data_IF_645136146105
#
_entry.id   IF_645136146105
#
_cell.length_a   1.000
_cell.length_b   1.000
_cell.length_c   1.000
_cell.angle_alpha   90.00
_cell.angle_beta   90.00
_cell.angle_gamma   90.00
#
_symmetry.space_group_name_H-M   'P 1'
#
loop_
_entity.id
_entity.type
_entity.pdbx_description
1 polymer ?
#
# COMPACT_ATOMS: atom_id res chain seq x y z
N UNK A 1 -6.19 20.33 -15.27
CA UNK A 1 -5.60 19.17 -15.33
C UNK A 1 -4.95 19.03 -16.45
N UNK A 2 -3.42 19.36 -16.49
CA UNK A 2 -2.59 18.59 -17.69
C UNK A 2 -2.82 17.23 -17.60
N UNK A 3 -2.75 16.76 -19.26
CA UNK A 3 -2.78 15.49 -19.40
C UNK A 3 -1.86 15.37 -20.29
N UNK A 4 -0.51 14.52 -19.45
CA UNK A 4 0.75 14.10 -19.75
C UNK A 4 0.45 13.01 -20.01
N UNK A 5 0.87 12.52 -21.81
CA UNK A 5 0.84 10.92 -22.24
C UNK A 5 2.66 10.99 -22.59
N UNK A 6 2.80 9.75 -22.05
CA UNK A 6 4.09 8.77 -22.21
C UNK A 6 4.00 8.42 -23.80
N UNK A 7 4.84 8.46 -24.26
CA UNK A 7 5.28 8.38 -26.34
C UNK A 7 4.93 6.55 -26.01
N UNK A 8 4.05 6.26 -26.83
CA UNK A 8 3.95 4.68 -27.52
C UNK A 8 5.27 4.14 -27.82
N UNK A 9 6.32 4.81 -28.43
CA UNK A 9 7.97 4.42 -28.48
C UNK A 9 8.60 3.73 -27.42
N UNK A 10 7.75 4.27 -25.81
CA UNK A 10 8.76 3.24 -24.79
C UNK A 10 8.70 2.02 -24.65
N UNK A 11 7.41 1.34 -25.76
CA UNK A 11 7.62 -0.26 -26.24
C UNK A 11 8.59 -0.60 -26.63
N UNK A 12 9.21 -0.13 -27.38
CA UNK A 12 10.54 -0.80 -28.38
C UNK A 12 11.64 -0.46 -27.48
N UNK A 13 11.72 -0.15 -26.06
CA UNK A 13 13.20 0.08 -24.93
C UNK A 13 13.31 -1.49 -25.03
N UNK A 14 13.83 -2.45 -25.78
CA UNK A 14 14.78 -3.91 -25.66
C UNK A 14 15.36 -3.74 -24.15
N UNK A 15 15.21 -5.22 -24.05
CA UNK A 15 16.28 -5.43 -22.24
C UNK A 15 15.84 -4.54 -21.57
N UNK A 16 14.71 -3.57 -21.04
CA UNK A 16 14.19 -3.15 -19.97
C UNK A 16 13.55 -3.88 -19.11
N UNK A 17 13.86 -3.85 -17.89
CA UNK A 17 14.02 -4.63 -16.69
C UNK A 17 13.34 -3.97 -15.51
N UNK A 18 13.21 -2.82 -15.52
CA UNK A 18 12.54 -1.54 -14.73
C UNK A 18 12.68 0.09 -15.62
N UNK A 19 11.15 0.07 -15.25
CA UNK A 19 10.76 1.47 -15.98
C UNK A 19 10.22 2.13 -14.71
N UNK A 20 11.17 3.50 -13.77
CA UNK A 20 9.94 4.02 -12.97
C UNK A 20 9.89 5.32 -13.85
N UNK A 21 8.30 6.09 -13.70
CA UNK A 21 8.35 7.23 -14.58
C UNK A 21 7.77 8.04 -13.14
N UNK A 22 8.61 8.93 -13.36
CA UNK A 22 8.65 9.84 -12.05
C UNK A 22 7.99 10.89 -12.23
N UNK A 23 6.46 11.50 -11.78
CA UNK A 23 6.69 13.12 -12.47
C UNK A 23 7.27 13.93 -11.24
N UNK A 24 7.32 15.14 -11.42
CA UNK A 24 8.45 16.09 -10.18
C UNK A 24 7.70 16.11 -9.17
N UNK A 25 8.40 17.14 -8.41
CA UNK A 25 7.96 17.52 -6.71
C UNK A 25 6.39 18.41 -6.69
N UNK A 26 5.49 18.27 -7.33
CA UNK A 26 4.21 18.73 -7.31
C UNK A 26 3.14 18.01 -6.40
N UNK A 27 3.43 17.98 -4.78
CA UNK A 27 2.04 17.88 -4.12
C UNK A 27 1.02 19.08 -4.97
N UNK A 28 0.63 19.49 -5.66
CA UNK A 28 -0.03 20.64 -6.32
C UNK A 28 -0.31 20.37 -7.77
N UNK A 29 0.32 19.94 -8.46
CA UNK A 29 -0.20 19.37 -9.64
C UNK A 29 -0.87 17.85 -10.27
N UNK A 30 -2.29 18.63 -10.70
CA UNK A 30 -3.22 17.89 -10.88
C UNK A 30 -2.96 17.19 -12.15
N UNK A 31 -1.61 17.28 -12.47
CA UNK A 31 -1.30 15.75 -14.03
C UNK A 31 -1.44 14.59 -13.62
N UNK A 32 -2.23 14.12 -14.80
CA UNK A 32 -2.22 12.19 -14.53
C UNK A 32 -1.56 11.88 -15.41
N UNK A 33 -0.30 11.15 -15.53
CA UNK A 33 0.35 10.47 -17.03
C UNK A 33 -1.09 9.75 -17.40
N UNK A 34 -0.56 9.54 -18.60
CA UNK A 34 -2.00 8.40 -19.91
C UNK A 34 -0.73 7.73 -19.75
N UNK A 35 -0.68 6.49 -19.27
CA UNK A 35 0.35 5.35 -20.90
C UNK A 35 -0.25 4.54 -21.47
N UNK A 36 -0.06 4.96 -22.69
CA UNK A 36 0.19 4.03 -23.99
C UNK A 36 -0.26 2.90 -23.82
N UNK A 37 -1.40 2.21 -24.62
CA UNK A 37 -1.76 1.01 -24.74
C UNK A 37 -0.41 0.03 -25.20
N UNK A 38 0.17 0.18 -25.58
CA UNK A 38 1.67 -0.26 -26.33
C UNK A 38 2.11 -0.29 -25.10
N UNK A 39 2.19 0.05 -23.74
CA UNK A 39 2.95 -0.51 -22.86
C UNK A 39 2.99 -2.35 -22.66
N UNK A 40 1.96 -2.41 -22.95
CA UNK A 40 1.76 -3.92 -22.32
C UNK A 40 2.31 -4.94 -23.82
N UNK A 41 3.00 -4.06 -24.48
CA UNK A 41 3.76 -4.79 -25.49
C UNK A 41 5.03 -4.54 -25.44
N UNK A 42 5.81 -4.35 -24.29
CA UNK A 42 7.05 -4.20 -23.85
C UNK A 42 7.58 -5.48 -23.90
N UNK A 43 8.79 -5.50 -24.05
CA UNK A 43 9.67 -6.92 -23.90
C UNK A 43 9.15 -7.87 -23.10
N UNK A 44 9.67 -9.29 -23.06
CA UNK A 44 9.35 -9.97 -21.66
C UNK A 44 10.22 -9.55 -20.44
N UNK A 45 11.42 -8.78 -20.56
CA UNK A 45 12.23 -8.62 -20.08
C UNK A 45 11.80 -7.96 -18.76
N UNK A 46 10.88 -7.29 -18.85
CA UNK A 46 10.63 -6.11 -17.96
C UNK A 46 9.87 -7.05 -16.65
N UNK A 47 10.60 -6.30 -15.58
CA UNK A 47 9.99 -7.23 -14.56
C UNK A 47 9.21 -6.03 -13.38
N UNK A 48 9.89 -4.64 -13.37
CA UNK A 48 8.79 -3.64 -12.84
C UNK A 48 8.68 -2.11 -13.34
N UNK A 49 7.42 -2.14 -13.09
CA UNK A 49 6.40 -1.19 -13.62
C UNK A 49 6.47 -0.35 -12.27
N UNK A 50 6.92 1.00 -12.35
CA UNK A 50 6.78 1.65 -10.89
C UNK A 50 6.04 3.37 -11.44
N UNK A 51 4.93 3.62 -11.40
CA UNK A 51 4.51 5.05 -11.86
C UNK A 51 4.80 5.98 -10.63
N UNK A 52 4.03 7.06 -11.25
CA UNK A 52 3.14 8.06 -10.36
C UNK A 52 2.09 8.59 -10.56
N UNK A 53 1.17 8.60 -9.72
CA UNK A 53 -0.29 8.92 -9.95
C UNK A 53 -0.85 8.70 -11.82
N UNK A 54 -0.23 7.40 -12.50
CA UNK A 54 -0.31 7.03 -13.83
C UNK A 54 -1.90 6.37 -13.69
N UNK A 55 -2.58 6.59 -15.03
CA UNK A 55 -4.06 6.00 -15.58
C UNK A 55 -3.22 4.61 -16.25
N UNK A 56 -3.77 3.50 -16.09
CA UNK A 56 -2.94 2.65 -17.10
C UNK A 56 -4.60 1.98 -17.97
N UNK A 57 -4.01 2.09 -19.47
CA UNK A 57 -5.26 1.41 -20.15
C UNK A 57 -5.61 -0.12 -19.93
N UNK A 58 -6.71 -0.41 -20.19
CA UNK A 58 -7.25 -1.76 -19.66
C UNK A 58 -6.57 -2.83 -20.78
N UNK A 59 -5.98 -4.07 -20.86
CA UNK A 59 -5.46 -4.59 -21.88
C UNK A 59 -6.74 -5.24 -22.70
N UNK A 60 -7.08 -4.00 -23.23
CA UNK A 60 -8.21 -4.51 -24.42
C UNK A 60 -7.89 -5.99 -25.33
N UNK A 61 -7.47 -6.80 -24.98
CA UNK A 61 -7.67 -7.60 -26.67
C UNK A 61 -8.58 -6.88 -27.67
N UNK A 62 -7.35 -5.89 -28.80
CA UNK A 62 -7.88 -5.30 -29.72
C UNK A 62 -9.15 -6.46 -30.19
N UNK A 63 -10.48 -5.54 -30.63
CA UNK A 63 -11.91 -6.34 -30.85
C UNK A 63 -11.78 -7.41 -32.24
N UNK A 64 -9.98 -7.24 -32.75
CA UNK A 64 -9.74 -8.37 -33.55
C UNK A 64 -9.07 -9.81 -33.37
N UNK A 65 -9.36 -10.46 -32.08
CA UNK A 65 -9.06 -11.78 -31.45
C UNK A 65 -7.40 -11.92 -31.51
N UNK A 66 -6.70 -11.19 -31.30
CA UNK A 66 -5.11 -11.17 -31.13
C UNK A 66 -5.12 -11.58 -29.60
N UNK A 67 -4.24 -12.66 -29.64
CA UNK A 67 -3.73 -13.24 -28.37
C UNK A 67 -2.98 -11.76 -27.20
N UNK A 68 -3.65 -12.30 -25.84
CA UNK A 68 -3.10 -11.06 -24.95
C UNK A 68 -2.19 -11.21 -24.35
N UNK A 69 -0.68 -10.78 -24.52
CA UNK A 69 0.26 -10.54 -24.57
C UNK A 69 0.54 -10.87 -23.18
N UNK A 70 1.07 -11.57 -22.43
CA UNK A 70 1.35 -12.39 -21.25
C UNK A 70 2.89 -12.17 -20.79
N UNK A 71 2.62 -11.21 -19.73
CA UNK A 71 4.27 -10.19 -19.22
C UNK A 71 4.45 -11.28 -18.42
N UNK A 72 5.11 -12.05 -18.60
CA UNK A 72 5.30 -13.41 -17.60
C UNK A 72 6.49 -13.19 -16.37
N UNK A 73 7.11 -12.08 -16.87
CA UNK A 73 8.21 -12.11 -15.87
C UNK A 73 7.77 -10.90 -14.93
N UNK A 74 6.60 -10.03 -14.89
CA UNK A 74 6.16 -8.83 -14.35
C UNK A 74 5.96 -8.96 -13.05
N UNK A 75 6.68 -8.41 -12.15
CA UNK A 75 6.78 -8.92 -10.95
C UNK A 75 6.05 -7.54 -9.73
N UNK A 76 6.21 -6.57 -10.40
CA UNK A 76 5.71 -5.31 -9.67
C UNK A 76 5.11 -4.09 -10.54
N UNK A 77 3.80 -3.86 -9.89
CA UNK A 77 3.02 -2.83 -10.73
C UNK A 77 2.61 -1.62 -9.49
N UNK A 78 3.33 -0.38 -9.42
CA UNK A 78 2.96 0.32 -8.29
C UNK A 78 2.38 1.75 -8.81
N UNK A 79 1.62 2.36 -7.98
CA UNK A 79 1.15 3.84 -8.22
C UNK A 79 -0.11 4.21 -9.01
N UNK A 80 -0.76 2.67 -9.62
CA UNK A 80 -1.52 2.94 -10.91
C UNK A 80 -2.83 3.69 -10.44
N UNK A 81 -3.38 4.48 -11.00
CA UNK A 81 -4.79 5.05 -10.40
C UNK A 81 -5.84 4.37 -11.25
N UNK A 82 -7.02 4.00 -10.79
CA UNK A 82 -8.51 3.57 -11.45
C UNK A 82 -8.35 2.40 -11.86
N UNK A 83 -7.02 1.26 -11.10
CA UNK A 83 -7.05 -0.05 -11.63
C UNK A 83 -8.05 -0.51 -11.63
N UNK A 84 -8.49 -1.66 -12.52
CA UNK A 84 -9.56 -2.36 -12.65
C UNK A 84 -8.91 -3.64 -13.04
N UNK A 85 -9.02 -4.49 -11.90
CA UNK A 85 -8.48 -6.04 -12.10
C UNK A 85 -9.89 -7.47 -12.29
N UNK A 86 -9.25 -6.73 -14.16
CA UNK A 86 -10.54 -7.53 -14.96
C UNK A 86 -9.20 -9.31 -14.98
N UNK A 87 -10.56 -10.10 -15.79
CA UNK A 87 -9.60 -11.23 -16.46
C UNK A 87 -8.36 -11.61 -17.22
N UNK A 88 -8.15 -10.58 -18.02
CA UNK A 88 -7.10 -10.08 -19.03
C UNK A 88 -6.00 -9.55 -18.10
N UNK A 89 -6.19 -8.95 -16.95
CA UNK A 89 -5.26 -8.13 -16.31
C UNK A 89 -4.40 -9.27 -15.32
N UNK A 90 -5.34 -10.30 -14.56
CA UNK A 90 -4.72 -11.29 -13.84
C UNK A 90 -4.36 -12.19 -15.01
N UNK A 91 -4.92 -12.59 -16.55
CA UNK A 91 -3.70 -13.67 -17.37
C UNK A 91 -2.35 -13.00 -17.65
N UNK A 92 -2.39 -11.35 -17.67
CA UNK A 92 -1.56 -11.09 -18.04
C UNK A 92 -0.16 -10.86 -17.13
N UNK A 93 -0.65 -10.84 -16.06
CA UNK A 93 0.52 -10.59 -14.75
C UNK A 93 0.48 -11.70 -13.74
N UNK A 94 0.11 -12.92 -14.11
CA UNK A 94 0.24 -13.79 -12.84
C UNK A 94 1.44 -13.97 -12.04
N UNK A 95 2.31 -13.44 -12.06
CA UNK A 95 3.62 -13.46 -11.57
C UNK A 95 3.71 -12.49 -10.95
N UNK A 96 2.78 -11.47 -10.54
CA UNK A 96 2.79 -10.60 -10.01
C UNK A 96 3.18 -11.04 -8.22
N UNK A 97 3.84 -10.24 -7.98
CA UNK A 97 4.11 -10.43 -6.12
C UNK A 97 3.83 -8.39 -5.47
N UNK A 98 3.79 -7.74 -6.51
CA UNK A 98 3.89 -6.32 -6.04
C UNK A 98 2.79 -5.66 -6.68
N UNK A 99 1.95 -5.34 -5.82
CA UNK A 99 0.96 -3.91 -6.24
C UNK A 99 0.49 -2.79 -5.85
N UNK A 100 1.04 -1.65 -6.37
CA UNK A 100 0.35 -0.87 -5.39
C UNK A 100 -0.49 0.39 -6.50
N UNK A 101 -2.17 0.30 -5.75
CA UNK A 101 -3.11 1.01 -6.81
C UNK A 101 -3.44 2.74 -5.92
N UNK A 102 -4.10 3.32 -6.47
CA UNK A 102 -4.74 4.56 -5.89
C UNK A 102 -6.01 4.30 -6.32
N UNK A 103 -6.72 5.31 -5.55
CA UNK A 103 -8.60 6.02 -6.17
C UNK A 103 -8.55 7.16 -5.61
N UNK A 104 -9.11 7.96 -6.83
CA UNK A 104 -9.76 8.99 -6.78
C UNK A 104 -11.28 9.45 -6.99
N UNK A 105 -11.77 9.35 -5.53
CA UNK A 105 -12.89 10.08 -5.46
C UNK A 105 -13.43 10.92 -7.14
N UNK A 106 -14.02 10.29 -8.31
CA UNK A 106 -15.39 11.43 -9.00
C UNK A 106 -16.19 11.05 -8.83
N UNK A 107 -17.05 11.68 -9.35
CA UNK A 107 -18.63 12.01 -9.36
C UNK A 107 -19.25 10.99 -10.04
N UNK A 108 -18.73 10.57 -10.83
CA UNK A 108 -18.98 9.45 -11.78
C UNK A 108 -19.12 8.15 -11.85
N UNK A 109 -18.18 7.58 -10.67
CA UNK A 109 -18.02 6.44 -10.75
C UNK A 109 -18.47 5.73 -9.16
N UNK A 110 -19.09 4.96 -9.10
CA UNK A 110 -19.06 4.29 -7.78
C UNK A 110 -18.17 3.50 -7.62
N UNK A 111 -17.77 3.43 -6.08
CA UNK A 111 -16.11 2.63 -6.13
C UNK A 111 -16.23 1.11 -6.21
N UNK A 112 -17.40 0.43 -6.41
CA UNK A 112 -18.47 -0.91 -6.63
C UNK A 112 -17.64 -1.23 -8.01
N UNK A 113 -17.38 -0.30 -8.54
CA UNK A 113 -16.55 -0.74 -10.37
C UNK A 113 -14.94 -1.18 -10.12
N UNK A 114 -14.94 -0.90 -9.36
CA UNK A 114 -13.31 -0.86 -8.99
C UNK A 114 -13.13 -2.35 -8.57
N UNK A 115 -13.16 -3.21 -7.41
CA UNK A 115 -13.45 -3.98 -6.41
C UNK A 115 -13.74 -4.83 -6.34
N UNK A 116 -14.79 -5.50 -7.09
CA UNK A 116 -15.59 -6.81 -6.87
C UNK A 116 -14.87 -7.58 -6.52
N UNK A 117 -14.48 -8.21 -5.86
CA UNK A 117 -13.68 -9.79 -5.31
C UNK A 117 -12.40 -10.13 -6.23
N UNK A 118 -12.03 -9.05 -6.19
CA UNK A 118 -10.83 -8.62 -7.42
C UNK A 118 -9.37 -9.17 -7.16
N UNK A 119 -8.92 -8.92 -5.88
CA UNK A 119 -7.32 -9.41 -5.51
C UNK A 119 -6.90 -11.21 -5.45
N UNK A 120 -8.23 -11.74 -5.04
CA UNK A 120 -8.14 -12.92 -4.89
C UNK A 120 -7.40 -13.99 -5.48
N UNK A 121 -7.35 -13.69 -6.82
CA UNK A 121 -7.17 -14.12 -8.24
C UNK A 121 -5.61 -14.04 -8.37
N UNK A 122 -5.06 -12.77 -7.63
CA UNK A 122 -3.64 -12.80 -7.73
C UNK A 122 -2.80 -13.41 -6.76
N UNK A 123 -2.39 -15.17 -6.89
CA UNK A 123 -2.67 -15.82 -6.15
C UNK A 123 -1.02 -16.02 -5.64
N UNK A 124 0.23 -14.71 -6.45
CA UNK A 124 1.44 -14.81 -6.22
C UNK A 124 1.77 -13.12 -5.33
N UNK A 125 0.72 -12.60 -5.24
CA UNK A 125 0.68 -11.22 -5.15
C UNK A 125 1.04 -11.72 -3.16
N UNK A 126 2.19 -10.75 -2.77
CA UNK A 126 2.84 -10.89 -1.92
C UNK A 126 2.80 -9.46 -1.17
N UNK A 127 2.55 -8.32 -1.53
CA UNK A 127 2.63 -6.88 -1.17
C UNK A 127 0.96 -6.29 -1.95
N UNK A 128 0.28 -5.78 -1.31
CA UNK A 128 -0.59 -4.69 -1.64
C UNK A 128 -0.64 -3.93 -1.32
N UNK A 129 -0.85 -2.14 -1.88
CA UNK A 129 -0.96 -0.92 -1.46
C UNK A 129 -1.81 -0.83 -1.86
N UNK A 130 -3.51 -0.48 -1.16
CA UNK A 130 -4.57 0.38 -1.96
C UNK A 130 -4.61 1.99 -1.38
N UNK A 131 -4.72 2.64 -1.86
CA UNK A 131 -5.05 4.05 -1.43
C UNK A 131 -6.35 5.12 -1.82
N UNK A 132 -6.99 5.60 -1.09
CA UNK A 132 -8.21 5.95 -1.63
C UNK A 132 -8.50 7.73 -1.33
N UNK A 133 -8.19 8.12 -2.09
CA UNK A 133 -8.47 9.92 -2.03
C UNK A 133 -9.66 10.29 -2.20
N UNK A 134 -10.33 10.52 -0.93
CA UNK A 134 -12.04 11.50 -0.64
C UNK A 134 -11.41 13.01 -1.54
N UNK A 135 -12.47 13.42 -2.01
CA UNK A 135 -12.74 14.71 -2.19
C UNK A 135 -12.87 15.60 -1.20
N UNK A 136 -11.93 16.83 -0.60
CA UNK A 136 -11.98 17.41 0.26
C UNK A 136 -13.58 18.15 0.76
N UNK A 137 -14.10 18.32 0.06
CA UNK A 137 -15.46 18.78 -0.18
C UNK A 137 -17.29 18.17 0.20
N UNK A 138 -16.66 16.77 0.22
CA UNK A 138 -17.82 16.38 0.50
C UNK A 138 -17.82 15.62 2.21
N UNK A 139 -19.17 15.47 3.26
CA UNK A 139 -19.51 15.24 4.19
C UNK A 139 -19.04 13.95 4.35
N UNK A 140 -18.42 13.11 5.51
CA UNK A 140 -17.99 11.61 5.63
C UNK A 140 -18.86 10.65 5.50
N UNK A 141 -20.25 10.95 5.43
CA UNK A 141 -21.20 10.09 5.96
C UNK A 141 -21.71 8.79 4.67
N UNK A 142 -21.82 9.29 3.40
CA UNK A 142 -22.72 9.05 2.49
C UNK A 142 -21.22 7.77 1.51
N UNK A 143 -20.48 7.87 2.12
CA UNK A 143 -18.86 7.05 1.62
C UNK A 143 -19.15 5.56 2.05
N UNK A 144 -19.66 5.23 2.57
CA UNK A 144 -19.67 3.55 3.17
C UNK A 144 -19.32 2.33 1.97
N UNK A 145 -17.89 2.37 1.79
CA UNK A 145 -17.17 1.75 0.47
C UNK A 145 -18.15 0.05 1.29
N UNK A 146 -18.70 -0.19 0.25
CA UNK A 146 -19.14 -1.59 0.40
C UNK A 146 -17.84 -2.12 -0.92
N UNK A 147 -17.01 -2.33 -0.03
CA UNK A 147 -15.64 -2.74 -0.93
C UNK A 147 -15.44 -3.84 -0.05
N UNK A 148 -16.42 -4.72 -1.38
CA UNK A 148 -16.06 -6.68 -1.13
C UNK A 148 -14.20 -6.52 -1.84
N UNK A 149 -13.57 -6.78 -0.46
CA UNK A 149 -12.02 -7.30 -0.58
C UNK A 149 -11.63 -8.48 -0.20
N UNK A 150 -11.45 -8.95 -1.77
CA UNK A 150 -11.17 -10.15 -1.23
C UNK A 150 -9.60 -10.17 -1.10
N UNK A 151 -8.55 -10.54 -0.39
CA UNK A 151 -6.98 -10.50 -0.87
C UNK A 151 -7.23 -11.97 -0.88
N UNK A 152 -5.79 -12.63 -1.61
CA UNK A 152 -5.09 -13.68 -1.90
C UNK A 152 -4.12 -14.25 -0.54
N UNK A 153 -4.36 -15.43 -0.58
CA UNK A 153 -3.48 -15.90 1.02
C UNK A 153 -2.04 -16.02 1.11
N UNK A 154 -1.21 -15.90 0.05
CA UNK A 154 -0.27 -15.48 -0.16
C UNK A 154 0.29 -13.82 0.32
N UNK A 155 -0.85 -13.19 0.70
CA UNK A 155 -0.20 -11.68 0.77
C UNK A 155 0.70 -11.74 2.48
N UNK A 156 1.69 -11.23 2.47
CA UNK A 156 2.48 -10.92 3.37
C UNK A 156 2.19 -9.44 3.72
N UNK A 157 2.36 -8.45 3.02
CA UNK A 157 2.72 -7.04 3.51
C UNK A 157 0.84 -6.28 3.01
N UNK A 158 0.34 -5.99 3.92
CA UNK A 158 -0.83 -4.50 3.30
C UNK A 158 -0.85 -3.72 3.68
N UNK A 159 -1.11 -2.11 2.60
CA UNK A 159 -1.29 -0.89 3.43
C UNK A 159 -2.84 -0.29 2.34
N UNK A 160 -3.59 -0.11 3.50
CA UNK A 160 -4.47 0.46 3.36
C UNK A 160 -5.36 1.64 3.57
N UNK A 161 -5.34 2.97 2.69
CA UNK A 161 -5.26 4.36 3.11
C UNK A 161 -6.65 4.87 2.72
N UNK A 162 -7.26 5.82 3.47
CA UNK A 162 -8.67 6.21 3.23
C UNK A 162 -10.07 5.77 2.84
N UNK A 163 -9.73 4.22 3.09
CA UNK A 163 -11.08 3.33 2.65
C UNK A 163 -12.29 3.51 3.66
N UNK A 164 -11.92 4.11 5.15
CA UNK A 164 -13.09 4.34 5.55
C UNK A 164 -14.51 3.25 5.99
N UNK A 165 -13.61 1.87 5.69
CA UNK A 165 -14.22 0.70 6.34
C UNK A 165 -14.39 0.66 7.86
N UNK A 166 -15.95 0.61 8.23
CA UNK A 166 -16.17 -0.08 9.26
C UNK A 166 -15.26 -0.92 10.17
N UNK A 167 -14.80 -1.17 11.37
CA UNK A 167 -13.77 -2.29 12.07
C UNK A 167 -14.30 -3.64 12.01
N UNK A 168 -15.77 -3.86 11.67
CA UNK A 168 -16.21 -5.30 11.71
C UNK A 168 -15.96 -5.88 10.89
N UNK A 169 -15.57 -5.33 9.13
CA UNK A 169 -14.60 -5.76 8.60
C UNK A 169 -13.51 -6.25 8.00
N UNK A 170 -12.37 -5.96 9.64
CA UNK A 170 -11.19 -5.98 9.63
C UNK A 170 -10.89 -8.44 9.96
N UNK A 171 -12.10 -8.19 10.26
CA UNK A 171 -11.93 -9.98 10.54
C UNK A 171 -11.62 -10.58 9.07
N UNK A 172 -11.57 -9.81 7.97
CA UNK A 172 -10.81 -10.83 6.78
C UNK A 172 -9.26 -10.62 6.16
N UNK A 173 -9.14 -9.44 6.83
CA UNK A 173 -7.13 -8.81 6.97
C UNK A 173 -6.66 -9.55 8.02
N UNK A 174 -7.70 -10.20 9.07
CA UNK A 174 -7.17 -10.97 10.40
C UNK A 174 -7.46 -12.48 10.18
N UNK A 175 -7.67 -12.85 9.20
CA UNK A 175 -7.95 -13.94 8.95
C UNK A 175 -6.91 -14.64 8.05
N UNK A 176 -6.37 -13.70 7.59
CA UNK A 176 -5.07 -13.66 6.40
C UNK A 176 -3.72 -14.53 6.97
N UNK A 177 -3.40 -15.82 7.01
CA UNK A 177 -2.20 -17.02 6.99
C UNK A 177 -1.16 -16.40 7.35
N UNK A 178 -0.96 -15.38 6.21
CA UNK A 178 0.31 -14.72 5.94
C UNK A 178 0.95 -13.85 5.96
N UNK A 179 -0.09 -13.05 6.75
CA UNK A 179 -0.01 -11.52 6.89
C UNK A 179 0.94 -10.92 8.29
N UNK A 180 2.68 -10.74 7.37
CA UNK A 180 3.07 -10.10 8.39
C UNK A 180 3.23 -8.62 8.93
N UNK A 181 2.93 -7.64 7.41
CA UNK A 181 2.78 -6.28 7.72
C UNK A 181 1.50 -5.84 7.45
N UNK A 182 0.79 -5.15 8.50
CA UNK A 182 0.07 -4.14 8.47
C UNK A 182 0.15 -2.78 8.87
N UNK A 183 -0.44 -1.85 7.47
CA UNK A 183 -0.23 -0.13 7.84
C UNK A 183 -1.53 0.43 7.33
N UNK A 184 -2.51 0.38 7.92
CA UNK A 184 -3.53 1.50 7.98
C UNK A 184 -3.29 3.07 8.22
N UNK A 185 -3.55 3.87 7.75
CA UNK A 185 -3.31 5.19 7.18
C UNK A 185 -4.51 5.79 6.72
N UNK A 186 -5.32 7.00 7.13
CA UNK A 186 -5.76 7.99 6.93
C UNK A 186 -7.31 7.59 7.11
N UNK A 187 -7.67 7.10 8.19
CA UNK A 187 -8.96 6.39 8.85
C UNK A 187 -9.50 5.41 7.09
N UNK A 188 -8.18 4.13 7.21
CA UNK A 188 -8.76 2.79 6.29
C UNK A 188 -9.82 2.53 6.55
N UNK A 189 -9.73 2.04 8.27
CA UNK A 189 -11.09 1.82 9.07
C UNK A 189 -11.43 2.80 10.02
N UNK A 190 -12.55 2.82 10.40
CA UNK A 190 -12.89 4.36 11.33
C UNK A 190 -14.50 3.41 11.88
N UNK A 191 -14.07 4.41 13.21
CA UNK A 191 -15.34 4.07 14.73
C UNK A 191 -14.35 3.56 15.80
N UNK A 192 -14.80 4.08 16.59
CA UNK A 192 -13.75 4.05 18.12
C UNK A 192 -13.20 2.64 18.77
N UNK A 193 -14.15 2.17 18.37
CA UNK A 193 -13.43 0.56 18.74
C UNK A 193 -13.30 -0.26 17.62
N UNK A 194 -11.89 -1.00 17.72
CA UNK A 194 -11.37 -2.41 17.05
C UNK A 194 -11.79 -3.28 18.17
N UNK A 195 -12.63 -4.76 17.67
CA UNK A 195 -12.27 -5.67 18.53
C UNK A 195 -12.10 -6.48 17.82
N UNK A 196 -10.91 -7.62 17.82
CA UNK A 196 -10.46 -8.69 17.42
C UNK A 196 -11.06 -9.83 17.53
N UNK A 197 -11.31 -11.21 16.37
CA UNK A 197 -11.51 -12.03 17.05
C UNK A 197 -11.04 -12.91 17.33
N UNK A 198 -11.11 -14.18 18.18
CA UNK A 198 -10.04 -15.25 18.14
C UNK A 198 -9.24 -15.36 17.50
N UNK A 199 -8.30 -15.85 17.48
CA UNK A 199 -6.97 -16.41 16.60
C UNK A 199 -6.49 -15.35 15.54
N UNK A 200 -7.24 -13.58 15.41
CA UNK A 200 -6.67 -13.01 14.39
C UNK A 200 -5.42 -12.46 14.20
N UNK A 201 -4.62 -12.34 13.03
CA UNK A 201 -3.26 -12.04 13.04
C UNK A 201 -2.40 -12.35 13.83
N UNK A 202 -2.39 -13.91 13.65
CA UNK A 202 -0.92 -14.45 14.78
C UNK A 202 -0.15 -14.51 13.81
N UNK A 203 -0.12 -14.49 12.63
CA UNK A 203 1.10 -13.94 11.89
C UNK A 203 2.13 -12.78 11.78
N UNK A 204 0.97 -11.73 12.21
CA UNK A 204 1.17 -10.26 12.14
C UNK A 204 2.64 -9.82 13.58
N UNK A 205 3.91 -9.19 12.35
CA UNK A 205 4.87 -9.12 12.97
C UNK A 205 5.50 -7.44 13.00
N UNK A 206 4.25 -6.08 12.37
CA UNK A 206 4.09 -4.90 12.42
C UNK A 206 2.78 -4.70 11.77
N UNK A 207 2.31 -4.16 12.67
CA UNK A 207 1.34 -3.19 12.63
C UNK A 207 1.90 -1.82 12.99
N UNK A 208 0.81 -0.70 11.52
CA UNK A 208 0.91 0.42 11.88
C UNK A 208 -0.28 1.24 11.72
N UNK A 209 -0.20 1.96 12.59
CA UNK A 209 -2.19 2.42 12.64
C UNK A 209 -1.46 4.29 12.44
N UNK A 210 -2.19 4.73 11.56
CA UNK A 210 -1.43 6.39 11.26
C UNK A 210 -2.69 7.14 10.96
N UNK A 211 -2.86 8.54 11.44
CA UNK A 211 -4.17 8.98 11.16
C UNK A 211 -5.60 8.65 11.38
N UNK A 212 -5.94 7.82 12.37
CA UNK A 212 -7.20 6.64 12.66
C UNK A 212 -7.79 7.72 14.16
N UNK A 213 -9.33 7.08 13.45
CA UNK A 213 -10.16 7.51 15.02
C UNK A 213 -10.66 6.66 15.59
N UNK A 214 -9.86 5.63 15.72
CA UNK A 214 -9.79 4.89 16.83
C UNK A 214 -9.63 5.41 18.22
N UNK A 215 -10.38 4.74 18.95
CA UNK A 215 -10.31 5.04 20.84
C UNK A 215 -9.60 3.86 21.62
N UNK A 216 -10.28 3.02 21.19
CA UNK A 216 -10.20 1.68 22.02
C UNK A 216 -9.76 0.26 21.07
N UNK A 217 -8.48 0.06 21.13
CA UNK A 217 -8.48 -1.47 20.23
C UNK A 217 -8.10 -2.24 22.05
N UNK A 218 -9.56 -3.59 21.41
CA UNK A 218 -9.46 -4.75 21.95
C UNK A 218 -9.08 -5.80 21.96
N UNK A 219 -8.16 -6.44 22.35
CA UNK A 219 -7.08 -7.41 22.34
C UNK A 219 -7.17 -8.72 22.89
N UNK A 220 -7.37 -9.84 22.91
CA UNK A 220 -6.94 -10.82 24.04
C UNK A 220 -5.34 -11.33 23.16
N UNK A 221 -5.33 -12.38 24.50
CA UNK A 221 -4.34 -13.10 24.79
C UNK A 221 -3.87 -14.30 23.63
N UNK A 222 -4.82 -14.51 22.69
CA UNK A 222 -4.95 -15.01 21.66
C UNK A 222 -4.30 -14.40 19.95
N UNK A 223 -4.43 -13.00 20.51
CA UNK A 223 -3.81 -11.92 19.56
C UNK A 223 -2.56 -11.35 19.26
N UNK A 224 -1.98 -11.30 18.26
CA UNK A 224 -0.71 -10.85 18.10
C UNK A 224 0.78 -11.74 17.97
N UNK A 225 0.22 -12.43 18.63
CA UNK A 225 1.09 -13.70 19.30
C UNK A 225 2.87 -13.72 18.69
N UNK A 226 3.18 -13.52 17.00
CA UNK A 226 4.36 -13.05 16.27
C UNK A 226 4.57 -11.61 16.27
N UNK A 227 3.74 -10.15 17.14
CA UNK A 227 4.05 -9.08 17.13
C UNK A 227 5.71 -8.79 17.36
N UNK A 228 6.01 -7.68 17.00
CA UNK A 228 8.12 -7.21 17.07
C UNK A 228 7.18 -5.55 17.04
N UNK A 229 6.60 -4.81 16.15
CA UNK A 229 6.52 -3.97 15.57
C UNK A 229 5.00 -3.26 16.04
N UNK A 230 4.65 -2.55 17.01
CA UNK A 230 3.23 -0.87 17.03
C UNK A 230 3.96 -0.12 16.96
N UNK A 231 2.87 0.77 15.97
CA UNK A 231 3.21 1.98 15.64
C UNK A 231 1.91 2.71 15.42
N UNK A 232 1.61 3.79 16.79
CA UNK A 232 0.62 4.47 16.67
C UNK A 232 0.52 6.36 16.34
N UNK A 233 0.60 6.66 15.10
CA UNK A 233 1.45 7.98 14.50
C UNK A 233 -0.31 9.08 14.40
N UNK A 234 -0.21 9.93 15.19
CA UNK A 234 -1.31 11.12 14.77
C UNK A 234 -2.97 10.33 15.18
N UNK A 235 -3.26 9.19 16.37
CA UNK A 235 -3.92 8.80 16.43
C UNK A 235 -4.69 9.46 17.90
N UNK A 236 -5.17 11.06 17.86
CA UNK A 236 -5.42 11.95 18.63
C UNK A 236 -6.13 11.67 19.40
N UNK A 237 -7.37 10.00 19.11
CA UNK A 237 -8.32 9.93 20.03
C UNK A 237 -7.65 8.50 20.76
N UNK A 238 -6.87 8.10 20.67
CA UNK A 238 -6.44 6.82 21.31
C UNK A 238 -6.10 6.59 22.53
N UNK A 239 -7.31 6.20 23.33
CA UNK A 239 -7.44 5.95 25.08
C UNK A 239 -6.20 5.14 25.53
N UNK A 240 -6.28 4.26 25.07
CA UNK A 240 -5.21 3.15 25.70
C UNK A 240 -5.00 2.01 24.79
N UNK A 241 -3.57 1.38 25.06
CA UNK A 241 -3.08 0.13 24.60
C UNK A 241 -3.78 -1.19 25.00
N UNK A 242 -4.07 -2.30 24.65
CA UNK A 242 -4.49 -3.23 25.60
C UNK A 242 -3.54 -3.50 26.36
N UNK A 243 -3.51 -4.44 27.68
CA UNK A 243 -3.20 -4.78 28.63
C UNK A 243 -2.77 -5.83 28.05
N UNK A 244 -3.31 -6.29 27.15
CA UNK A 244 -2.67 -8.22 26.87
C UNK A 244 -1.56 -8.33 25.69
N UNK A 245 -0.82 -7.00 25.35
CA UNK A 245 -0.07 -6.34 24.75
C UNK A 245 1.06 -6.07 25.54
N UNK A 246 1.00 -6.63 26.93
CA UNK A 246 2.15 -6.58 28.14
C UNK A 246 2.82 -8.25 27.93
N UNK A 247 1.80 -8.86 27.96
CA UNK A 247 2.21 -10.57 27.44
C UNK A 247 2.90 -10.68 26.52
N UNK A 248 2.78 -9.96 25.57
CA UNK A 248 3.60 -10.30 23.89
C UNK A 248 5.02 -10.40 24.18
N UNK A 249 6.11 -11.72 24.13
CA UNK A 249 6.82 -11.37 24.28
C UNK A 249 8.04 -11.25 23.19
N UNK A 250 7.46 -11.35 22.06
CA UNK A 250 8.23 -11.10 21.14
C UNK A 250 8.03 -9.25 20.65
N UNK A 251 7.50 -8.72 21.58
CA UNK A 251 7.55 -6.74 21.14
C UNK A 251 8.47 -6.35 21.69
N UNK A 252 9.28 -6.18 20.86
CA UNK A 252 10.54 -5.46 20.86
C UNK A 252 10.35 -3.63 20.86
N UNK A 253 9.27 -3.24 19.84
CA UNK A 253 9.26 -1.28 19.94
C UNK A 253 7.43 -1.21 19.71
N UNK A 254 7.65 -0.35 20.58
CA UNK A 254 6.07 0.57 20.65
C UNK A 254 6.79 1.79 19.93
N UNK A 255 6.22 2.87 19.28
CA UNK A 255 5.87 3.75 18.72
C UNK A 255 4.64 4.53 18.49
N UNK A 256 4.65 5.89 19.22
CA UNK A 256 3.57 6.88 19.82
C UNK A 256 3.84 8.17 19.68
N UNK A 257 3.58 8.73 18.35
CA UNK A 257 4.03 9.76 17.83
C UNK A 257 2.31 10.98 17.46
N UNK A 258 2.67 12.01 18.06
CA UNK A 258 0.99 12.91 17.76
C UNK A 258 0.03 12.61 17.82
N UNK A 259 -0.06 11.54 19.01
CA UNK A 259 -0.86 10.14 20.11
C UNK A 259 -1.82 11.36 21.17
N UNK A 260 -2.54 10.79 22.20
CA UNK A 260 -3.00 11.12 22.63
C UNK A 260 -2.13 11.18 23.94
N UNK A 261 -2.47 12.18 25.23
CA UNK A 261 -1.51 11.96 26.43
C UNK A 261 -1.74 10.25 26.64
N UNK A 262 -2.90 9.65 26.99
CA UNK A 262 -3.23 8.63 27.61
C UNK A 262 -2.50 7.48 26.78
N UNK A 263 -2.48 7.78 25.44
CA UNK A 263 -1.58 6.30 24.41
C UNK A 263 -0.08 6.60 24.94
N UNK A 264 0.60 7.46 25.40
CA UNK A 264 1.48 7.86 25.83
C UNK A 264 1.96 7.16 27.10
N UNK A 265 1.02 7.23 27.87
CA UNK A 265 1.26 7.08 29.76
C UNK A 265 0.60 5.16 29.20
N UNK A 266 -0.32 4.93 28.50
CA UNK A 266 -0.23 3.43 28.61
C UNK A 266 0.91 2.73 27.83
N UNK A 267 1.60 3.53 26.77
CA UNK A 267 2.50 2.62 26.04
C UNK A 267 3.84 2.52 27.61
N UNK A 268 4.02 3.73 28.24
CA UNK A 268 5.25 3.91 29.55
C UNK A 268 4.40 2.60 30.11
N UNK A 269 3.33 2.38 30.87
CA UNK A 269 2.83 1.54 31.94
C UNK A 269 3.44 0.14 30.65
N UNK A 270 2.81 -0.37 30.21
CA UNK A 270 3.50 -1.96 29.15
C UNK A 270 4.57 -2.22 29.31
N UNK A 271 5.77 -0.95 28.98
CA UNK A 271 7.21 -1.39 29.20
C UNK A 271 6.98 -1.76 30.56
N UNK A 272 6.89 -0.58 31.40
CA UNK A 272 7.29 -0.66 33.16
C UNK A 272 7.04 -2.29 33.48
N UNK A 273 5.29 -2.90 33.51
CA UNK A 273 5.34 -4.29 33.67
C UNK A 273 6.33 -5.26 33.01
N UNK A 274 6.68 -5.31 31.14
CA UNK A 274 7.04 -6.17 30.87
C UNK A 274 8.57 -5.61 31.45
N UNK A 275 9.33 -5.02 31.86
CA UNK A 275 10.51 -5.03 32.75
C UNK A 275 10.33 -5.83 34.07
N UNK A 276 9.67 -5.79 34.73
CA UNK A 276 8.91 -6.40 35.96
C UNK A 276 9.01 -8.11 36.05
N UNK A 277 8.81 -8.23 34.47
CA UNK A 277 8.63 -9.82 33.90
C UNK A 277 10.05 -9.95 33.62
N UNK A 278 11.00 -8.95 32.98
CA UNK A 278 12.03 -9.52 32.94
C UNK A 278 12.68 -9.29 31.62
N UNK A 279 11.92 -8.88 30.85
CA UNK A 279 11.68 -8.49 29.27
C UNK A 279 12.12 -6.78 29.56
N UNK A 280 13.94 -6.52 29.68
CA UNK A 280 14.32 -5.18 29.15
C UNK A 280 14.70 -4.98 27.82
N UNK A 281 14.16 -5.36 26.56
CA UNK A 281 14.30 -5.57 25.54
C UNK A 281 13.47 -4.48 24.58
N UNK A 282 12.32 -3.92 25.72
CA UNK A 282 10.92 -3.40 24.56
C UNK A 282 11.52 -1.71 24.60
N UNK A 283 11.68 -1.41 23.30
CA UNK A 283 12.33 0.06 23.27
C UNK A 283 10.78 0.65 23.07
N UNK A 284 10.94 2.21 23.81
CA UNK A 284 9.53 3.13 23.30
C UNK A 284 9.59 3.96 22.95
N UNK A 285 9.62 4.51 21.77
CA UNK A 285 9.50 5.89 20.45
C UNK A 285 8.26 6.73 20.62
N UNK A 286 8.67 7.84 20.82
CA UNK A 286 7.96 9.39 20.93
C UNK A 286 7.90 10.48 20.38
N UNK A 287 9.52 10.75 19.47
CA UNK A 287 9.72 11.71 18.42
C UNK A 287 9.77 11.18 16.81
N UNK A 288 9.20 12.61 16.39
CA UNK A 288 9.34 12.71 14.93
C UNK A 288 10.03 12.24 13.56
N UNK A 289 11.78 12.49 14.49
CA UNK A 289 12.84 11.95 13.87
C UNK A 289 13.06 9.80 14.09
N UNK A 290 12.69 9.81 15.07
CA UNK A 290 12.40 7.93 14.98
C UNK A 290 11.34 7.30 14.51
N UNK A 291 10.68 8.18 14.07
CA UNK A 291 9.32 7.34 13.15
C UNK A 291 9.99 7.75 11.70
N UNK A 292 10.40 8.32 10.63
CA UNK A 292 11.00 8.63 10.03
C UNK A 292 12.24 7.02 9.74
N UNK A 293 13.15 7.16 10.91
CA UNK A 293 14.04 6.48 10.64
C UNK A 293 13.82 4.40 11.47
N UNK A 294 12.42 4.82 11.87
CA UNK A 294 11.78 3.04 11.72
C UNK A 294 11.18 2.96 10.23
N UNK A 295 10.89 3.39 9.79
CA UNK A 295 10.03 3.39 8.24
C UNK A 295 11.01 2.90 7.22
N UNK A 296 12.18 3.59 7.59
CA UNK A 296 13.15 3.11 6.67
C UNK A 296 14.22 2.07 7.31
N UNK A 297 14.10 1.73 9.08
CA UNK A 297 14.63 0.20 9.14
C UNK A 297 13.38 -0.62 9.05
N UNK A 298 12.40 -0.35 8.91
CA UNK A 298 11.41 -1.57 9.07
C UNK A 298 11.56 -2.03 6.76
N UNK A 299 11.41 -1.24 6.13
CA UNK A 299 11.45 -1.15 4.64
C UNK A 299 12.95 -1.10 4.83
N UNK A 300 14.60 -1.64 5.12
CA UNK A 300 15.11 -1.95 4.62
C UNK A 300 15.23 -3.64 5.41
N UNK A 301 14.79 -3.85 6.16
CA UNK A 301 14.38 -5.11 6.81
C UNK A 301 13.23 -6.14 6.26
N UNK A 302 12.60 -5.51 5.49
CA UNK A 302 11.51 -5.80 4.89
C UNK A 302 12.41 -5.86 3.19
N UNK A 303 12.60 -5.11 2.45
CA UNK A 303 13.79 -4.82 1.48
C UNK A 303 15.08 -5.84 0.93
N UNK A 304 15.60 -6.22 2.13
CA UNK A 304 16.58 -7.41 2.26
C UNK A 304 16.54 -7.93 1.20
N UNK A 305 15.51 -9.15 0.65
CA UNK A 305 14.94 -10.10 -0.07
C UNK A 305 14.50 -9.15 -1.85
N UNK A 306 14.43 -8.24 -1.89
CA UNK A 306 13.75 -7.87 -3.15
C UNK A 306 14.56 -7.18 -4.15
N UNK A 307 16.13 -6.68 -3.51
CA UNK A 307 17.02 -6.09 -4.27
C UNK A 307 18.16 -6.83 -4.87
N UNK A 308 18.05 -8.13 -4.88
CA UNK A 308 19.22 -9.21 -5.18
C UNK A 308 19.20 -9.14 -6.81
N UNK A 309 19.44 -8.35 -7.73
CA UNK A 309 19.17 -8.89 -9.11
C UNK A 309 18.44 -7.96 -10.54
N UNK A 310 19.05 -6.71 -10.28
CA UNK A 310 18.65 -5.76 -11.33
C UNK A 310 19.38 -5.70 -12.14
N UNK A 311 19.76 -6.21 -13.20
CA UNK A 311 20.56 -5.69 -14.28
C UNK A 311 20.58 -4.71 -15.52
N UNK A 312 19.04 -4.02 -15.53
CA UNK A 312 19.10 -2.78 -16.12
C UNK A 312 17.98 -2.00 -15.75
N UNK A 313 18.29 -0.67 -15.15
CA UNK A 313 16.54 0.17 -14.61
C UNK A 313 16.96 1.53 -15.52
N UNK A 314 16.00 2.02 -16.44
CA UNK A 314 15.70 3.63 -16.57
C UNK A 314 14.66 3.89 -15.85
N UNK A 315 15.37 5.22 -14.83
CA UNK A 315 14.32 6.28 -14.61
C UNK A 315 14.16 7.23 -15.26
N UNK A 316 12.92 7.60 -15.46
CA UNK A 316 12.46 8.78 -16.53
C UNK A 316 11.89 9.44 -15.40
N UNK A 317 12.31 10.74 -15.34
CA UNK A 317 12.17 11.91 -14.60
C UNK A 317 11.38 12.93 -15.58
N UNK A 318 10.02 12.99 -15.47
CA UNK A 318 9.08 14.40 -16.19
C UNK A 318 9.40 15.45 -15.25
N UNK A 319 10.21 16.49 -16.21
CA UNK A 319 10.06 18.13 -16.05
C UNK A 319 8.73 18.61 -16.79
N UNK A 320 8.56 19.37 -15.70
CA UNK A 320 7.38 20.15 -15.71
C UNK A 320 7.55 21.04 -16.84
N UNK A 321 6.87 20.73 -18.20
CA UNK A 321 6.76 21.68 -19.32
C UNK A 321 5.29 21.57 -19.58
N UNK A 322 4.86 22.94 -19.14
CA UNK A 322 3.55 23.62 -19.02
C UNK A 322 2.35 22.44 -20.27
N UNK A 323 1.43 22.92 -19.90
CA UNK A 323 -0.21 21.62 -20.13
C UNK A 323 -0.32 21.91 -21.72
N UNK A 324 0.40 21.68 -22.69
CA UNK A 324 0.08 21.42 -24.14
C UNK A 324 0.85 20.64 -25.42
N UNK A 325 2.84 20.44 -24.53
CA UNK A 325 3.29 19.74 -25.15
C UNK A 325 3.43 17.88 -25.27
N UNK A 326 3.58 17.69 -26.99
CA UNK A 326 3.92 15.94 -26.92
C UNK A 326 5.09 16.02 -26.22
N UNK A 327 5.12 15.16 -25.10
CA UNK A 327 5.95 14.74 -24.85
C UNK A 327 7.20 13.87 -25.18
N UNK A 328 8.56 14.00 -25.93
CA UNK A 328 9.29 13.08 -26.59
C UNK A 328 9.92 12.23 -25.70
N UNK A 329 10.57 11.11 -26.01
CA UNK A 329 11.57 10.26 -25.58
C UNK A 329 13.05 11.07 -24.98
N UNK A 330 12.77 12.28 -26.21
CA UNK A 330 14.23 13.15 -25.67
C UNK A 330 14.14 14.08 -24.52
N UNK A 331 12.35 14.21 -24.11
CA UNK A 331 12.58 14.71 -22.95
C UNK A 331 12.64 14.20 -21.46
N UNK A 332 12.93 13.34 -21.40
CA UNK A 332 12.96 12.46 -20.35
C UNK A 332 14.67 12.25 -20.00
N UNK A 333 15.08 12.56 -19.10
CA UNK A 333 16.53 12.66 -18.62
C UNK A 333 16.53 10.86 -18.01
N UNK A 334 17.28 9.91 -18.73
CA UNK A 334 17.73 9.13 -18.62
C UNK A 334 18.99 8.68 -17.55
N UNK A 335 18.41 8.23 -16.16
CA UNK A 335 19.61 7.51 -15.37
C UNK A 335 19.32 6.04 -15.97
N UNK A 336 20.89 5.80 -16.16
CA UNK A 336 21.60 3.71 -16.01
C UNK A 336 22.15 4.23 -14.85
N UNK A 337 21.57 2.89 -14.22
CA UNK A 337 22.53 2.36 -12.97
C UNK A 337 23.27 1.09 -13.30
#
# INVERSE_FOLDING_TARGET
MGKVKLPASISKLCHLQTLIVYQGNCRLSSNILYLPPEIWKMPPEIRHLSFKRSFLPCPSGDRDGKSIVVLENLQTLTEVLKFRCTKEFIIMMLNLKKLGISYYHDESTQWSCYCRDNFVHLENLEILKCVFIPKYDLPSSDHLLALNLAFPPSLKKLTLSGCVLPWKHMTIVGSLPNLEVLKLKDNAFKGPVWELNEGEFCQLKFLFLIDTDLEHLKADETHFLSLQWLTFSHCSQLAEIPCEIVEIPTLQVIEVYGSSLSALISAKFVKEEQQREGNDSLQIYFGASEFLRCQILVQQKLNLADEKGLKTRIVMFLADKGSEEKISISDFVFSTY
#
